data_IF_583305149588
#
_entry.id   IF_583305149588
#
_cell.length_a   1.000
_cell.length_b   1.000
_cell.length_c   1.000
_cell.angle_alpha   90.00
_cell.angle_beta   90.00
_cell.angle_gamma   90.00
#
_symmetry.space_group_name_H-M   'P 1'
#
loop_
_entity.id
_entity.type
_entity.pdbx_description
1 polymer ?
#
# COMPACT_ATOMS: atom_id res chain seq x y z
N UNK A 1 -11.72 -6.96 5.00
CA UNK A 1 -12.93 -7.59 4.45
C UNK A 1 -13.70 -6.60 3.43
N UNK A 2 -14.80 -7.48 2.75
CA UNK A 2 -15.19 -6.49 1.97
C UNK A 2 -14.54 -5.77 0.90
N UNK A 3 -13.64 -6.40 0.65
CA UNK A 3 -12.85 -6.37 -0.79
C UNK A 3 -13.54 -6.72 -1.81
N UNK A 4 -13.96 -6.06 -2.98
CA UNK A 4 -14.81 -6.76 -4.36
C UNK A 4 -13.65 -6.63 -5.43
N UNK A 5 -13.20 -8.06 -5.89
CA UNK A 5 -12.50 -7.27 -7.71
C UNK A 5 -13.52 -7.65 -8.29
N UNK A 6 -13.45 -6.91 -9.24
CA UNK A 6 -14.36 -6.32 -10.68
C UNK A 6 -13.31 -6.89 -11.31
N UNK A 7 -14.00 -7.71 -12.62
CA UNK A 7 -12.92 -8.16 -13.54
C UNK A 7 -14.23 -8.19 -15.26
N UNK A 8 -13.87 -7.32 -16.01
CA UNK A 8 -14.79 -7.10 -17.05
C UNK A 8 -14.91 -7.92 -17.98
N UNK A 9 -16.57 -8.02 -18.69
CA UNK A 9 -16.75 -8.82 -19.69
C UNK A 9 -16.28 -10.50 -19.36
N UNK A 10 -16.47 -10.73 -17.85
CA UNK A 10 -16.63 -12.23 -17.62
C UNK A 10 -17.74 -12.56 -17.28
N UNK A 11 -18.76 -12.05 -16.78
CA UNK A 11 -20.08 -11.81 -16.94
C UNK A 11 -21.42 -12.07 -17.77
N UNK A 12 -22.49 -12.61 -17.76
CA UNK A 12 -23.44 -13.16 -18.97
C UNK A 12 -23.51 -12.23 -19.70
N UNK A 13 -23.75 -12.94 -21.40
CA UNK A 13 -24.23 -12.24 -22.38
C UNK A 13 -24.82 -10.83 -21.93
N UNK A 14 -25.15 -9.58 -22.47
CA UNK A 14 -26.05 -8.69 -22.17
C UNK A 14 -27.46 -9.15 -23.50
N UNK A 15 -28.73 -8.91 -22.74
CA UNK A 15 -30.03 -9.72 -23.65
C UNK A 15 -29.98 -8.36 -25.09
N UNK A 16 -29.48 -7.22 -24.98
CA UNK A 16 -29.83 -6.41 -25.88
C UNK A 16 -28.84 -6.51 -27.26
N UNK A 17 -27.44 -7.39 -27.04
CA UNK A 17 -26.29 -7.74 -27.49
C UNK A 17 -25.62 -9.21 -27.36
N UNK A 18 -25.52 -10.00 -27.48
CA UNK A 18 -25.10 -11.33 -27.23
C UNK A 18 -23.52 -11.46 -27.19
N UNK A 19 -23.06 -10.33 -27.83
CA UNK A 19 -21.28 -10.05 -27.70
C UNK A 19 -21.08 -9.52 -26.80
N UNK A 20 -21.93 -8.86 -26.00
CA UNK A 20 -20.98 -8.03 -25.05
C UNK A 20 -21.66 -8.79 -23.74
N UNK A 21 -20.70 -8.43 -23.16
CA UNK A 21 -20.58 -9.55 -21.51
C UNK A 21 -20.49 -8.72 -20.45
N UNK A 22 -21.32 -8.80 -19.33
CA UNK A 22 -21.36 -8.31 -18.14
C UNK A 22 -19.70 -8.16 -17.49
N UNK A 23 -19.98 -8.05 -16.49
CA UNK A 23 -18.30 -7.97 -15.02
C UNK A 23 -19.04 -9.55 -14.04
N UNK A 24 -17.98 -9.89 -14.16
CA UNK A 24 -17.85 -10.97 -12.96
C UNK A 24 -17.25 -10.10 -11.57
N UNK A 25 -18.09 -10.44 -10.66
CA UNK A 25 -17.90 -9.33 -9.60
C UNK A 25 -17.15 -10.06 -8.27
N UNK A 26 -15.84 -10.40 -7.84
CA UNK A 26 -15.44 -11.45 -6.55
C UNK A 26 -15.93 -10.53 -5.37
N UNK A 27 -16.31 -11.49 -4.21
CA UNK A 27 -16.57 -10.91 -3.08
C UNK A 27 -15.75 -11.89 -2.29
N UNK A 28 -14.45 -11.02 -1.90
CA UNK A 28 -13.70 -12.17 -1.06
C UNK A 28 -14.13 -11.87 0.59
N UNK A 29 -14.68 -13.36 1.13
CA UNK A 29 -14.88 -13.60 2.47
C UNK A 29 -13.97 -13.81 3.17
N UNK A 30 -13.57 -13.37 4.49
CA UNK A 30 -12.02 -13.08 4.88
C UNK A 30 -12.65 -14.20 5.89
N UNK A 31 -12.59 -15.52 6.35
CA UNK A 31 -12.13 -15.95 7.22
C UNK A 31 -10.95 -15.91 8.57
N UNK A 32 -11.34 -15.40 9.77
CA UNK A 32 -9.92 -14.97 10.77
C UNK A 32 -9.75 -16.35 11.10
N UNK A 33 -8.77 -16.85 12.04
CA UNK A 33 -8.41 -17.92 12.30
C UNK A 33 -9.42 -17.85 13.91
N UNK A 34 -9.67 -19.05 14.49
CA UNK A 34 -10.38 -19.08 15.47
C UNK A 34 -9.47 -18.50 16.82
N UNK A 35 -8.42 -18.98 16.94
CA UNK A 35 -7.54 -19.21 17.97
C UNK A 35 -5.99 -19.14 17.05
N UNK A 36 -5.21 -18.40 18.06
CA UNK A 36 -3.50 -18.77 18.07
C UNK A 36 -2.36 -18.32 18.44
N UNK A 37 -1.40 -19.37 18.90
CA UNK A 37 -0.94 -19.91 20.23
C UNK A 37 0.51 -18.45 20.59
N UNK A 38 1.17 -18.55 21.58
CA UNK A 38 2.04 -17.41 21.63
C UNK A 38 2.80 -17.03 20.91
N UNK A 39 3.72 -17.80 20.15
CA UNK A 39 4.59 -17.80 19.05
C UNK A 39 3.59 -17.47 17.45
N UNK A 40 2.94 -18.19 17.22
CA UNK A 40 1.98 -17.25 15.98
C UNK A 40 1.63 -15.61 16.11
N UNK A 41 1.24 -15.25 17.53
CA UNK A 41 0.99 -14.18 17.92
C UNK A 41 2.60 -13.12 17.89
N UNK A 42 3.28 -13.31 18.38
CA UNK A 42 4.37 -12.97 18.50
C UNK A 42 4.84 -12.94 16.72
N UNK A 43 4.97 -13.51 15.97
CA UNK A 43 5.49 -13.33 14.38
C UNK A 43 4.70 -12.08 13.49
N UNK A 44 3.34 -12.39 14.51
CA UNK A 44 2.87 -11.87 13.12
C UNK A 44 2.60 -10.00 13.81
N UNK A 45 2.92 -9.70 15.43
CA UNK A 45 2.91 -8.33 15.48
C UNK A 45 4.55 -8.23 14.55
N UNK A 46 5.75 -9.13 14.79
CA UNK A 46 6.31 -8.84 14.24
C UNK A 46 6.53 -8.57 12.59
N UNK A 47 6.11 -9.30 11.71
CA UNK A 47 5.49 -8.74 10.47
C UNK A 47 5.02 -7.97 10.19
N UNK A 48 3.63 -7.33 10.85
CA UNK A 48 2.66 -6.67 10.08
C UNK A 48 3.13 -4.93 10.82
N UNK A 49 3.69 -5.03 12.40
CA UNK A 49 3.94 -3.95 13.30
C UNK A 49 5.03 -3.04 12.71
N UNK A 50 6.07 -4.06 12.87
CA UNK A 50 7.70 -3.61 12.41
C UNK A 50 7.77 -2.75 11.15
N UNK A 51 6.68 -4.00 10.15
CA UNK A 51 7.28 -3.36 8.67
C UNK A 51 6.28 -1.82 8.71
N UNK A 52 5.64 -1.34 10.10
CA UNK A 52 4.75 -0.27 9.61
C UNK A 52 5.97 0.98 10.17
N UNK A 53 6.88 0.84 10.55
CA UNK A 53 7.80 1.30 11.71
C UNK A 53 8.91 2.00 10.69
N UNK A 54 9.74 0.79 9.61
CA UNK A 54 10.45 1.23 8.68
C UNK A 54 10.29 2.07 7.61
N UNK A 55 8.84 2.58 7.45
CA UNK A 55 8.56 3.49 5.89
C UNK A 55 9.23 4.83 6.94
N UNK A 56 8.33 5.03 7.98
CA UNK A 56 8.98 6.81 8.41
C UNK A 56 10.08 7.12 8.81
N UNK A 57 11.06 6.05 8.97
CA UNK A 57 12.57 6.36 9.26
C UNK A 57 13.37 6.76 7.92
N UNK A 58 13.01 6.15 6.69
CA UNK A 58 13.28 6.59 5.55
C UNK A 58 13.58 7.96 5.13
N UNK A 59 12.36 8.92 5.28
CA UNK A 59 11.61 9.95 5.33
C UNK A 59 12.84 11.23 5.59
N UNK A 60 13.23 10.65 7.28
CA UNK A 60 13.49 11.80 7.81
C UNK A 60 15.67 12.08 7.36
N UNK A 61 16.34 11.40 7.06
CA UNK A 61 17.26 11.00 6.53
C UNK A 61 17.83 11.66 4.81
N UNK A 62 16.75 12.35 4.62
CA UNK A 62 17.08 13.20 3.56
C UNK A 62 17.02 14.75 3.46
N UNK A 63 16.61 15.38 4.72
CA UNK A 63 16.66 16.53 4.95
C UNK A 63 17.79 17.21 5.77
N UNK A 64 19.03 16.24 6.02
CA UNK A 64 20.11 17.02 6.81
C UNK A 64 20.99 17.86 5.66
N UNK A 65 20.81 17.37 4.40
CA UNK A 65 21.98 17.69 3.06
C UNK A 65 21.26 19.38 2.43
N UNK A 66 20.41 19.73 2.70
CA UNK A 66 20.19 20.85 1.96
C UNK A 66 20.51 22.48 2.96
N UNK A 67 21.10 22.63 3.70
CA UNK A 67 21.22 23.52 5.18
C UNK A 67 22.94 23.57 4.84
N UNK A 68 23.83 23.18 3.37
CA UNK A 68 24.96 23.85 3.61
C UNK A 68 25.07 24.85 2.55
N UNK A 69 24.47 25.46 1.51
CA UNK A 69 24.60 26.07 0.21
C UNK A 69 24.58 27.63 0.06
N UNK A 70 24.36 28.53 1.29
CA UNK A 70 24.32 29.71 1.31
C UNK A 70 24.90 30.63 2.18
N UNK A 71 26.18 30.59 2.39
CA UNK A 71 26.97 31.40 2.92
C UNK A 71 28.40 31.45 2.10
N UNK A 72 28.17 31.33 0.97
CA UNK A 72 29.78 32.10 0.39
C UNK A 72 28.95 32.85 -0.85
N UNK A 73 28.67 34.12 -0.70
CA UNK A 73 28.67 35.01 -1.57
C UNK A 73 28.12 36.85 -1.10
N UNK A 74 29.49 36.72 -0.60
CA UNK A 74 29.27 38.47 -0.06
C UNK A 74 30.88 38.79 0.31
N UNK A 75 31.56 39.62 -0.71
CA UNK A 75 32.56 40.26 -0.20
C UNK A 75 33.65 39.97 -1.80
N UNK A 76 33.67 40.76 -2.49
CA UNK A 76 34.07 40.64 -3.81
C UNK A 76 33.41 41.75 -4.41
N UNK A 77 34.15 42.96 -4.17
CA UNK A 77 34.18 44.21 -5.00
C UNK A 77 35.58 45.38 -4.71
N UNK A 78 36.38 45.04 -5.59
CA UNK A 78 37.38 46.02 -6.23
C UNK A 78 37.35 46.15 -7.66
#
# INVERSE_FOLDING_TARGET
PGYKKRIPGQGMPLMTNPDKFGDLIIEFDVEYPTALNSDQKTYIKEALIHSLVKSKQQQQSGNRQQRKKSTEKGDEWD
#
